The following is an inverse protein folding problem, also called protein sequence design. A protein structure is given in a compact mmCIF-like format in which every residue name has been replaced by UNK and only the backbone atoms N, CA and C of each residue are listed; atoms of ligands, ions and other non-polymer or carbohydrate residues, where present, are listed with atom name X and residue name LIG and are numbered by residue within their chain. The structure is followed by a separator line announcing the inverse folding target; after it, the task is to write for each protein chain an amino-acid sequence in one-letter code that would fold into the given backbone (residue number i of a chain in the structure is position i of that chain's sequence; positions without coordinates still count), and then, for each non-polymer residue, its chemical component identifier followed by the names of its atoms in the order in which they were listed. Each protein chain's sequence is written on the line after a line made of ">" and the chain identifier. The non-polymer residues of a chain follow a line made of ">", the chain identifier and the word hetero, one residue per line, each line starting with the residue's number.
data_IF_219315353014
#
_entry.id   IF_219315353014
#
_cell.length_a   1.000
_cell.length_b   1.000
_cell.length_c   1.000
_cell.angle_alpha   90.00
_cell.angle_beta   90.00
_cell.angle_gamma   90.00
#
_symmetry.space_group_name_H-M   'P 1'
#
loop_
_entity.id
_entity.type
_entity.pdbx_description
1 polymer ?
#
# COMPACT_ATOMS: atom_id res chain seq x y z
N UNK A 1 70.83 -35.18 32.15
CA UNK A 1 69.20 -35.07 32.24
C UNK A 1 69.03 -33.82 31.30
N UNK A 2 68.44 -33.60 30.06
CA UNK A 2 68.38 -32.39 29.55
C UNK A 2 67.02 -31.96 28.88
N UNK A 3 66.11 -30.89 29.75
CA UNK A 3 64.97 -30.77 29.62
C UNK A 3 64.22 -30.78 28.10
N UNK A 4 63.26 -30.97 27.33
CA UNK A 4 62.42 -31.30 26.63
C UNK A 4 61.76 -30.08 26.45
N UNK A 5 62.11 -28.97 26.00
CA UNK A 5 61.25 -28.21 25.86
C UNK A 5 60.10 -28.02 24.77
N UNK A 6 58.54 -28.07 24.88
CA UNK A 6 57.23 -28.58 24.35
C UNK A 6 57.08 -27.12 23.62
N UNK A 7 56.95 -27.20 22.24
CA UNK A 7 56.89 -25.80 21.73
C UNK A 7 55.07 -26.41 21.08
N UNK A 8 54.42 -25.14 21.93
CA UNK A 8 53.16 -25.48 21.72
C UNK A 8 52.25 -24.32 20.05
N UNK A 9 51.88 -25.21 19.10
CA UNK A 9 51.56 -24.33 18.18
C UNK A 9 49.99 -24.05 18.09
N UNK A 10 49.81 -23.02 18.43
CA UNK A 10 48.38 -22.60 18.57
C UNK A 10 47.76 -21.93 17.09
N UNK A 11 46.82 -22.91 16.73
CA UNK A 11 45.99 -22.50 15.71
C UNK A 11 44.95 -21.80 15.59
N UNK A 12 45.11 -20.62 15.43
CA UNK A 12 43.86 -19.25 15.21
C UNK A 12 43.06 -19.59 13.80
N UNK A 13 41.88 -19.82 14.32
CA UNK A 13 40.89 -19.85 13.57
C UNK A 13 40.57 -18.37 12.89
N UNK A 14 40.88 -18.35 11.94
CA UNK A 14 40.74 -16.89 11.35
C UNK A 14 38.71 -17.11 10.41
N UNK A 15 37.75 -16.34 11.41
CA UNK A 15 36.51 -16.50 10.85
C UNK A 15 36.50 -15.31 9.92
N UNK A 16 36.71 -15.53 8.90
CA UNK A 16 36.54 -14.64 7.44
C UNK A 16 34.91 -14.11 7.62
N UNK A 17 34.79 -12.77 8.20
CA UNK A 17 33.40 -12.81 7.80
C UNK A 17 32.94 -12.26 6.76
N UNK A 18 32.66 -12.81 5.26
CA UNK A 18 32.03 -12.15 4.31
C UNK A 18 30.79 -10.78 4.75
N UNK A 19 31.44 -9.99 4.45
CA UNK A 19 30.50 -8.74 4.21
C UNK A 19 29.96 -9.08 3.12
N UNK A 20 28.67 -9.69 3.35
CA UNK A 20 27.83 -9.47 2.02
C UNK A 20 27.63 -7.90 1.05
N UNK A 21 28.38 -7.61 0.29
CA UNK A 21 27.87 -6.61 -0.69
C UNK A 21 26.53 -6.59 -0.77
N UNK A 22 26.10 -5.56 -0.12
CA UNK A 22 24.63 -4.70 -0.97
C UNK A 22 24.95 -4.78 -2.48
N UNK A 23 24.22 -5.51 -3.12
CA UNK A 23 24.04 -5.15 -4.66
C UNK A 23 23.71 -3.80 -4.64
N UNK A 24 23.93 -3.31 -5.19
CA UNK A 24 23.98 -2.11 -5.77
C UNK A 24 22.68 -2.26 -6.40
N UNK A 25 21.26 -1.68 -6.78
CA UNK A 25 20.33 -1.80 -7.14
C UNK A 25 20.28 -1.18 -8.53
N UNK A 26 19.88 -1.09 -9.97
CA UNK A 26 20.43 -0.30 -11.07
C UNK A 26 19.33 1.13 -11.08
N UNK A 27 20.32 2.16 -11.75
CA UNK A 27 20.04 3.12 -11.67
C UNK A 27 18.29 3.19 -12.66
N UNK A 28 17.73 4.20 -12.47
CA UNK A 28 16.31 4.27 -13.70
C UNK A 28 16.70 4.38 -15.04
N UNK A 29 18.14 5.27 -15.32
CA UNK A 29 18.39 5.60 -16.20
C UNK A 29 19.34 4.57 -17.24
N UNK A 30 19.82 3.20 -16.62
CA UNK A 30 20.32 2.20 -17.17
C UNK A 30 18.81 0.97 -17.19
N UNK A 31 17.44 1.25 -17.14
CA UNK A 31 16.73 0.67 -17.33
C UNK A 31 16.49 0.88 -18.73
N UNK A 32 15.85 -0.44 -19.30
CA UNK A 32 15.61 -0.22 -21.37
C UNK A 32 13.82 0.44 -20.82
N UNK A 33 13.65 0.74 -22.21
CA UNK A 33 11.94 1.49 -22.15
C UNK A 33 10.70 0.50 -22.02
N UNK A 34 9.62 0.39 -20.99
CA UNK A 34 9.06 -0.63 -20.51
C UNK A 34 9.19 -1.16 -19.08
N UNK A 35 8.30 -1.76 -19.04
CA UNK A 35 8.94 -2.72 -17.35
C UNK A 35 10.12 -3.36 -16.88
N UNK A 36 10.93 -2.97 -16.25
CA UNK A 36 11.69 -3.66 -15.52
C UNK A 36 11.53 -4.11 -13.89
N UNK A 37 11.95 -5.44 -13.86
CA UNK A 37 12.04 -6.07 -12.45
C UNK A 37 13.33 -5.79 -11.72
N UNK A 38 13.59 -5.24 -10.29
CA UNK A 38 14.09 -5.14 -9.61
C UNK A 38 13.94 -5.70 -8.50
N UNK A 39 15.36 -6.75 -7.98
CA UNK A 39 15.09 -7.76 -6.89
C UNK A 39 16.29 -7.15 -5.97
N UNK A 40 15.49 -6.85 -4.92
CA UNK A 40 15.96 -6.94 -3.61
C UNK A 40 15.93 -7.48 -2.53
N UNK A 41 16.71 -7.01 -1.89
CA UNK A 41 17.30 -8.09 0.09
C UNK A 41 15.95 -8.29 0.80
N UNK A 42 15.04 -8.05 0.11
CA UNK A 42 14.02 -7.81 1.00
C UNK A 42 12.98 -9.54 0.89
N UNK A 43 11.89 -9.85 1.76
CA UNK A 43 11.20 -11.21 1.87
C UNK A 43 10.01 -10.88 2.28
N UNK A 44 9.37 -11.57 1.53
CA UNK A 44 7.42 -11.83 1.28
C UNK A 44 7.47 -12.14 2.47
N UNK A 45 5.78 -12.78 2.98
CA UNK A 45 5.60 -13.43 4.21
C UNK A 45 5.85 -14.89 4.12
N UNK A 46 6.07 -15.79 3.37
CA UNK A 46 7.13 -16.99 3.69
C UNK A 46 8.03 -17.09 3.40
N UNK A 47 9.22 -15.80 3.10
CA UNK A 47 10.68 -15.89 3.16
C UNK A 47 10.82 -15.80 1.76
N UNK A 48 10.06 -15.59 0.84
CA UNK A 48 10.51 -15.98 -0.68
C UNK A 48 11.21 -13.94 -0.91
N UNK A 49 11.83 -14.55 -1.99
CA UNK A 49 12.35 -13.06 -2.68
C UNK A 49 11.64 -11.90 -2.77
N UNK A 50 11.84 -10.69 -2.06
CA UNK A 50 11.54 -9.49 -2.73
C UNK A 50 11.70 -8.87 -4.06
N UNK A 51 10.94 -8.02 -4.40
CA UNK A 51 11.12 -7.78 -5.93
C UNK A 51 10.30 -6.11 -6.20
N UNK A 52 9.97 -5.16 -6.88
CA UNK A 52 9.66 -4.35 -7.27
C UNK A 52 10.07 -3.71 -9.04
N UNK A 53 8.95 -2.99 -9.19
CA UNK A 53 8.87 -2.96 -10.93
C UNK A 53 8.90 -0.96 -11.34
N UNK A 54 9.79 -0.71 -12.29
CA UNK A 54 9.79 -0.04 -12.47
C UNK A 54 9.98 0.76 -14.06
N UNK A 55 9.29 1.73 -14.15
CA UNK A 55 9.23 2.36 -15.90
C UNK A 55 9.55 3.31 -15.60
N UNK A 56 10.96 3.41 -16.60
CA UNK A 56 11.16 4.88 -17.01
C UNK A 56 10.64 5.61 -17.79
N UNK A 57 10.20 6.84 -17.89
CA UNK A 57 10.01 7.71 -18.74
C UNK A 57 10.90 9.10 -18.88
N UNK A 58 11.16 9.15 -20.17
CA UNK A 58 12.20 10.41 -20.77
C UNK A 58 11.33 11.46 -21.37
N UNK A 59 10.15 11.52 -21.09
CA UNK A 59 9.27 12.38 -21.14
C UNK A 59 8.64 13.70 -20.71
N UNK A 60 8.73 13.26 -18.73
CA UNK A 60 8.82 14.44 -17.60
C UNK A 60 9.55 13.93 -16.76
N UNK A 61 9.68 15.09 -15.77
CA UNK A 61 10.55 14.58 -14.45
C UNK A 61 9.34 13.91 -13.38
N UNK A 62 8.04 14.01 -13.62
CA UNK A 62 7.34 13.64 -13.03
C UNK A 62 6.99 12.01 -12.86
N UNK A 63 6.60 11.53 -11.29
CA UNK A 63 6.78 10.39 -10.63
C UNK A 63 5.14 9.41 -10.10
N UNK A 64 5.16 8.33 -10.73
CA UNK A 64 4.05 7.53 -9.73
C UNK A 64 5.16 6.35 -8.85
N UNK A 65 4.59 6.83 -7.65
CA UNK A 65 4.75 5.35 -7.06
C UNK A 65 3.35 4.57 -6.27
N UNK A 66 2.93 3.09 -7.03
CA UNK A 66 1.80 3.14 -6.56
C UNK A 66 2.25 1.61 -5.60
N UNK A 67 1.74 1.42 -4.47
CA UNK A 67 1.37 0.08 -3.88
C UNK A 67 0.29 -0.64 -4.16
N UNK A 68 0.37 -1.87 -4.23
CA UNK A 68 -0.20 -3.16 -5.05
C UNK A 68 -0.86 -3.11 -3.17
N UNK A 69 -2.51 -3.92 -3.59
CA UNK A 69 -2.96 -4.62 -3.18
C UNK A 69 -3.04 -6.21 -2.67
N UNK A 70 -4.16 -6.89 -1.83
CA UNK A 70 -3.60 -8.07 -1.91
C UNK A 70 -4.17 -8.98 -0.65
N UNK A 71 -4.98 -8.46 0.42
CA UNK A 71 -5.46 -8.65 1.30
C UNK A 71 -4.54 -8.72 2.54
N UNK A 72 -4.84 -9.34 3.41
CA UNK A 72 -4.05 -9.13 4.75
C UNK A 72 -4.36 -10.13 5.88
N UNK A 73 -3.46 -10.61 6.29
CA UNK A 73 -3.47 -11.74 7.19
C UNK A 73 -2.86 -11.22 8.75
N UNK A 74 -3.67 -11.72 10.24
CA UNK A 74 -3.04 -11.39 11.36
C UNK A 74 -3.70 -12.22 12.53
N UNK A 75 -3.79 -13.71 11.98
CA UNK A 75 -3.97 -14.68 12.92
C UNK A 75 -3.50 -16.25 12.22
N UNK A 76 -3.30 -17.23 12.91
CA UNK A 76 -2.42 -18.34 11.69
C UNK A 76 -2.66 -19.06 10.95
N UNK A 77 -4.14 -19.27 11.22
CA UNK A 77 -5.02 -20.26 9.84
C UNK A 77 -4.96 -18.99 8.37
N UNK A 78 -5.11 -17.45 9.06
CA UNK A 78 -5.06 -16.86 7.45
C UNK A 78 -4.03 -16.22 7.67
N UNK A 79 -2.96 -16.92 7.89
CA UNK A 79 -1.41 -16.07 7.48
C UNK A 79 -0.98 -17.42 7.35
N UNK A 80 -1.53 -18.77 7.17
CA UNK A 80 -0.58 -19.58 6.56
C UNK A 80 -1.10 -19.97 5.04
N UNK A 81 0.26 -19.84 4.23
CA UNK A 81 0.12 -20.39 3.13
C UNK A 81 -0.46 -22.04 2.49
N UNK A 82 -0.49 -22.66 3.60
CA UNK A 82 -1.42 -23.90 3.34
C UNK A 82 -2.90 -24.35 3.40
N UNK A 83 -3.13 -23.25 4.33
CA UNK A 83 -4.77 -22.98 4.76
C UNK A 83 -5.46 -22.23 3.38
N UNK A 84 -6.83 -22.53 3.15
CA UNK A 84 -7.76 -21.94 2.23
C UNK A 84 -9.09 -21.94 2.79
N UNK A 85 -9.43 -20.57 2.31
CA UNK A 85 -8.94 -20.03 1.12
C UNK A 85 -7.46 -18.77 1.57
N UNK A 86 -6.57 -18.83 1.13
CA UNK A 86 -5.67 -17.67 1.18
C UNK A 86 -6.30 -16.28 1.16
N UNK A 87 -5.87 -15.83 2.16
CA UNK A 87 -6.57 -14.16 2.47
C UNK A 87 -6.03 -12.80 2.40
N UNK A 88 -4.41 -13.36 1.45
CA UNK A 88 -2.87 -12.34 1.08
C UNK A 88 -2.41 -12.83 0.44
N UNK A 89 -1.60 -12.09 -0.88
CA UNK A 89 -1.26 -12.46 -1.67
C UNK A 89 0.87 -12.95 -0.92
N UNK A 90 0.93 -14.01 -1.45
CA UNK A 90 2.45 -14.63 -0.65
C UNK A 90 3.62 -14.58 -1.78
N UNK A 91 3.52 -13.69 -2.99
CA UNK A 91 4.73 -13.67 -3.47
C UNK A 91 4.46 -12.42 -4.30
N UNK A 92 5.76 -11.44 -4.66
CA UNK A 92 5.83 -10.29 -5.08
C UNK A 92 5.89 -10.47 -6.86
N UNK A 93 6.03 -11.75 -7.03
CA UNK A 93 5.89 -12.11 -8.46
C UNK A 93 4.31 -12.46 -9.18
N UNK A 94 3.92 -12.55 -7.87
CA UNK A 94 2.04 -12.91 -8.08
C UNK A 94 1.65 -11.83 -9.64
N UNK A 95 0.58 -12.77 -10.39
CA UNK A 95 0.35 -11.55 -11.33
C UNK A 95 -0.58 -10.49 -11.16
N UNK A 96 -0.92 -10.78 -9.94
CA UNK A 96 -1.93 -9.39 -9.27
C UNK A 96 -0.93 -8.28 -9.39
N UNK A 97 0.39 -8.64 -9.02
CA UNK A 97 1.28 -7.48 -8.29
C UNK A 97 2.41 -7.00 -9.77
N UNK A 98 2.19 -7.54 -11.18
CA UNK A 98 2.75 -7.42 -12.43
C UNK A 98 1.99 -5.99 -12.90
N UNK A 99 2.56 -5.32 -13.41
CA UNK A 99 1.87 -3.81 -13.61
C UNK A 99 1.30 -3.95 -15.49
N UNK A 100 2.68 -5.07 -15.58
CA UNK A 100 2.19 -5.54 -17.12
C UNK A 100 0.85 -6.05 -17.60
N UNK A 101 0.00 -6.57 -16.23
CA UNK A 101 -0.68 -7.31 -16.56
C UNK A 101 -2.36 -6.16 -16.51
N UNK A 102 -2.05 -5.27 -15.51
CA UNK A 102 -3.12 -4.41 -15.47
C UNK A 102 -3.34 -3.30 -16.43
N UNK A 103 -5.01 -2.96 -16.23
CA UNK A 103 -5.26 -1.99 -16.97
C UNK A 103 -5.28 -0.13 -16.16
N UNK A 104 -6.16 0.50 -16.58
CA UNK A 104 -6.05 1.99 -16.21
C UNK A 104 -5.30 2.76 -15.79
N UNK A 105 -4.75 3.04 -14.74
CA UNK A 105 -3.54 4.04 -14.70
C UNK A 105 -2.27 3.28 -15.62
N UNK A 106 -2.24 2.06 -15.61
CA UNK A 106 -1.35 1.65 -16.08
C UNK A 106 -1.11 1.39 -18.10
N UNK A 107 -2.23 1.87 -18.37
CA UNK A 107 -2.59 1.52 -20.31
C UNK A 107 -1.89 3.15 -20.56
N UNK A 108 -0.39 2.84 -20.66
CA UNK A 108 0.66 4.05 -21.19
C UNK A 108 0.20 4.16 -22.50
N UNK A 109 -0.67 3.55 -23.61
CA UNK A 109 -1.03 4.23 -25.03
C UNK A 109 -2.18 4.34 -24.70
N UNK A 110 -2.71 4.64 -23.79
CA UNK A 110 -4.52 5.27 -23.77
C UNK A 110 -4.01 6.88 -23.75
N UNK A 111 -4.81 7.69 -24.41
CA UNK A 111 -4.48 9.03 -24.75
C UNK A 111 -5.33 9.80 -23.75
N UNK A 112 -6.09 8.72 -22.78
CA UNK A 112 -7.46 9.82 -21.46
C UNK A 112 -6.01 8.83 -20.24
N UNK A 113 -5.19 8.39 -20.36
CA UNK A 113 -4.41 7.90 -19.11
C UNK A 113 -3.73 9.36 -18.21
N UNK A 114 -3.59 9.94 -17.59
CA UNK A 114 -3.03 11.24 -16.66
C UNK A 114 -1.84 10.65 -16.30
N UNK A 115 -1.20 9.67 -16.33
CA UNK A 115 -0.13 9.09 -16.12
C UNK A 115 1.05 8.83 -17.48
N UNK A 116 0.82 8.77 -18.30
CA UNK A 116 1.12 8.60 -19.87
C UNK A 116 2.50 8.82 -19.56
N UNK A 117 2.67 10.04 -19.43
CA UNK A 117 4.48 10.75 -19.21
C UNK A 117 5.13 10.49 -17.69
N UNK A 118 4.48 10.03 -16.79
CA UNK A 118 5.27 9.29 -15.50
C UNK A 118 6.30 8.14 -15.69
N UNK A 119 7.49 8.69 -14.85
CA UNK A 119 8.06 7.57 -14.84
C UNK A 119 7.25 6.83 -13.36
N UNK A 120 7.29 5.16 -13.55
CA UNK A 120 6.04 4.47 -12.89
C UNK A 120 7.17 3.71 -11.81
N UNK A 121 6.80 3.68 -10.61
CA UNK A 121 7.55 2.66 -9.73
C UNK A 121 6.04 1.58 -8.69
N UNK A 122 6.32 0.54 -8.79
CA UNK A 122 5.15 -0.02 -7.91
C UNK A 122 5.91 -0.89 -7.27
N UNK A 123 5.11 -1.26 -6.21
CA UNK A 123 5.60 -1.33 -4.86
C UNK A 123 4.48 -3.05 -4.77
N UNK A 124 4.99 -3.98 -4.99
CA UNK A 124 4.50 -5.29 -4.56
C UNK A 124 4.13 -5.40 -3.57
N UNK A 125 2.85 -6.31 -3.13
CA UNK A 125 2.47 -6.51 -2.27
C UNK A 125 2.49 -8.12 -1.33
N UNK A 126 2.75 -8.48 -0.49
CA UNK A 126 2.94 -9.93 -0.55
C UNK A 126 3.22 -10.63 0.95
N UNK A 127 3.27 -9.24 1.74
CA UNK A 127 3.56 -9.39 3.13
C UNK A 127 2.44 -9.95 4.47
N UNK A 128 0.95 -9.52 3.91
CA UNK A 128 -0.28 -9.86 4.35
C UNK A 128 0.10 -8.87 5.57
N UNK A 129 0.39 -7.43 5.68
CA UNK A 129 0.37 -6.67 6.65
C UNK A 129 0.14 -5.22 6.08
N UNK A 130 -0.39 -5.01 5.42
CA UNK A 130 -0.95 -3.17 4.12
C UNK A 130 0.61 -2.48 4.17
N UNK A 131 1.45 -3.22 3.85
CA UNK A 131 2.99 -2.88 3.87
C UNK A 131 3.28 -1.98 5.45
N UNK A 132 3.06 -2.04 6.33
CA UNK A 132 3.69 -1.58 7.63
C UNK A 132 3.88 -2.45 8.84
N UNK A 133 3.98 -3.35 7.90
CA UNK A 133 4.26 -4.34 9.06
C UNK A 133 6.35 -4.66 10.18
N UNK A 134 6.28 -5.07 11.30
CA UNK A 134 7.49 -4.38 11.67
C UNK A 134 8.30 -5.71 11.96
N UNK A 135 8.03 -6.66 11.40
CA UNK A 135 8.78 -7.82 11.23
C UNK A 135 8.28 -9.23 11.33
N UNK A 136 9.11 -10.14 12.01
CA UNK A 136 8.69 -11.54 11.85
C UNK A 136 7.98 -11.68 13.14
N UNK A 137 6.72 -13.08 12.94
CA UNK A 137 5.46 -13.12 13.87
C UNK A 137 5.75 -14.65 13.70
N UNK A 138 5.69 -15.29 14.74
CA UNK A 138 5.12 -16.55 14.88
C UNK A 138 3.56 -17.29 15.27
N UNK A 139 2.84 -17.61 14.96
CA UNK A 139 1.41 -17.92 14.91
C UNK A 139 1.73 -19.55 15.56
N UNK A 140 0.79 -19.61 16.52
CA UNK A 140 -0.49 -20.99 16.65
C UNK A 140 -1.33 -21.00 16.63
N UNK A 141 -2.02 -21.87 15.86
CA UNK A 141 -3.29 -22.64 16.02
C UNK A 141 -3.91 -24.00 15.42
N UNK A 142 -5.38 -24.19 16.49
CA UNK A 142 -5.09 -25.69 16.20
C UNK A 142 -5.78 -25.60 14.28
N UNK A 143 -5.57 -26.26 13.71
CA UNK A 143 -6.59 -27.27 13.18
C UNK A 143 -8.02 -27.58 12.75
N UNK A 144 -8.53 -28.24 12.11
CA UNK A 144 -10.04 -28.84 11.66
C UNK A 144 -9.71 -30.00 11.94
N UNK A 145 -8.22 -30.62 12.19
CA UNK A 145 -8.56 -32.22 13.05
C UNK A 145 -7.75 -32.01 14.41
N UNK A 146 -7.45 -31.02 15.07
CA UNK A 146 -7.39 -30.95 16.68
C UNK A 146 -5.72 -30.62 16.49
N UNK A 147 -4.63 -30.58 15.82
CA UNK A 147 -3.64 -30.51 15.76
C UNK A 147 -2.95 -29.14 15.82
N UNK A 148 -2.25 -28.89 16.55
CA UNK A 148 -1.28 -27.40 16.67
C UNK A 148 -0.44 -27.34 15.23
N UNK A 149 -0.84 -26.23 14.74
CA UNK A 149 -0.10 -25.49 13.18
C UNK A 149 0.45 -24.76 13.37
N UNK A 150 2.22 -24.58 13.45
CA UNK A 150 2.72 -23.01 13.83
C UNK A 150 3.38 -22.68 12.46
N UNK A 151 3.20 -21.18 12.37
CA UNK A 151 3.36 -20.80 11.12
C UNK A 151 4.53 -19.40 11.54
N UNK A 152 5.58 -19.51 11.14
CA UNK A 152 6.46 -18.23 11.00
C UNK A 152 5.83 -17.23 9.88
N UNK A 153 6.19 -15.92 9.49
CA UNK A 153 5.61 -15.03 8.52
C UNK A 153 5.91 -13.96 8.51
N UNK A 154 6.86 -13.46 7.91
CA UNK A 154 7.33 -12.15 7.63
C UNK A 154 6.51 -10.96 7.36
N UNK A 155 5.98 -10.20 8.43
CA UNK A 155 5.55 -8.95 8.11
C UNK A 155 6.28 -8.00 7.89
N UNK A 156 6.99 -8.23 6.78
CA UNK A 156 8.14 -7.10 6.58
C UNK A 156 7.82 -5.83 5.20
N UNK A 157 6.68 -5.42 5.19
CA UNK A 157 6.06 -4.66 4.79
C UNK A 157 6.35 -3.41 4.56
N UNK A 158 7.04 -3.07 5.83
CA UNK A 158 7.77 -1.58 5.70
C UNK A 158 9.41 -1.75 5.26
N UNK A 159 10.11 -2.42 5.46
CA UNK A 159 11.55 -2.81 5.37
C UNK A 159 11.34 -2.86 3.48
N UNK A 160 10.39 -3.94 3.00
CA UNK A 160 10.30 -3.71 1.76
C UNK A 160 10.02 -2.62 1.04
N UNK A 161 9.04 -1.84 1.73
CA UNK A 161 8.39 -0.81 1.01
C UNK A 161 9.86 0.43 1.28
N UNK A 162 10.37 0.80 2.58
CA UNK A 162 11.78 1.61 2.88
C UNK A 162 12.67 1.14 1.32
N UNK A 163 13.03 0.23 1.48
CA UNK A 163 14.08 -0.33 0.00
C UNK A 163 13.93 0.40 -1.48
N UNK A 164 12.06 0.42 -1.55
CA UNK A 164 11.86 0.60 -3.04
C UNK A 164 12.12 2.21 -2.81
N UNK A 165 11.74 2.77 -1.28
CA UNK A 165 11.88 4.42 -1.13
C UNK A 165 13.09 4.68 -1.75
N UNK A 166 13.96 3.89 -1.00
CA UNK A 166 15.16 4.55 -1.04
C UNK A 166 15.81 4.58 -2.44
N UNK A 167 15.16 3.38 -3.39
CA UNK A 167 15.61 3.28 -4.78
C UNK A 167 15.22 4.61 -5.21
N UNK A 168 13.78 5.08 -5.02
CA UNK A 168 13.21 6.54 -5.76
C UNK A 168 14.15 7.41 -5.79
N UNK A 169 14.51 7.90 -4.41
CA UNK A 169 14.96 8.90 -3.83
C UNK A 169 16.32 9.09 -4.49
N UNK A 170 17.02 7.98 -4.57
CA UNK A 170 18.42 8.29 -5.10
C UNK A 170 17.69 8.31 -6.77
N UNK A 171 16.77 7.62 -7.34
CA UNK A 171 16.81 7.61 -8.58
C UNK A 171 15.89 9.29 -9.46
N UNK A 172 15.10 9.59 -8.40
CA UNK A 172 14.63 10.81 -8.73
C UNK A 172 14.83 12.08 -7.54
N UNK A 173 15.86 12.74 -7.23
CA UNK A 173 16.70 13.39 -6.31
C UNK A 173 15.46 14.72 -6.78
N UNK A 174 14.98 14.91 -7.39
CA UNK A 174 14.67 16.61 -7.59
C UNK A 174 12.76 16.43 -8.96
N UNK A 175 11.99 16.23 -8.38
CA UNK A 175 10.90 15.32 -9.68
C UNK A 175 9.89 16.66 -9.48
N UNK A 176 8.84 16.78 -10.60
CA UNK A 176 8.62 17.91 -10.85
C UNK A 176 6.88 17.85 -9.65
N UNK A 177 6.79 16.49 -9.73
CA UNK A 177 5.64 16.23 -9.12
C UNK A 177 5.84 14.92 -8.32
N UNK A 178 4.99 14.44 -7.52
CA UNK A 178 5.09 13.20 -7.12
C UNK A 178 3.46 12.50 -6.69
N UNK A 179 3.21 11.77 -7.12
CA UNK A 179 1.77 10.83 -7.10
C UNK A 179 1.90 9.86 -6.49
N UNK A 180 1.00 9.39 -5.48
CA UNK A 180 1.36 8.31 -4.77
C UNK A 180 0.04 7.58 -4.96
N UNK A 181 -0.13 6.15 -5.44
CA UNK A 181 -1.11 5.48 -5.27
C UNK A 181 -1.19 4.27 -4.50
N UNK A 182 -2.39 4.18 -4.33
CA UNK A 182 -2.58 2.50 -3.73
C UNK A 182 -3.99 2.00 -3.91
N UNK A 183 -3.67 0.92 -3.70
CA UNK A 183 -5.29 0.25 -4.01
C UNK A 183 -5.47 -1.33 -2.74
N UNK A 184 -6.69 -1.22 -2.11
CA UNK A 184 -7.07 -1.75 -1.05
C UNK A 184 -6.07 -1.86 0.14
N UNK A 185 -5.25 -3.01 0.43
CA UNK A 185 -4.24 -2.73 1.15
C UNK A 185 -3.13 -2.15 1.12
N UNK A 186 -2.92 -1.86 -0.06
CA UNK A 186 -2.03 -0.79 -0.75
C UNK A 186 -2.30 0.89 -0.84
N UNK A 187 -3.68 0.88 -0.37
CA UNK A 187 -4.46 2.23 0.08
C UNK A 187 -4.19 2.94 1.16
N UNK A 188 -4.38 1.49 2.27
CA UNK A 188 -3.96 1.72 3.49
C UNK A 188 -2.34 2.34 3.48
N UNK A 189 -1.57 0.98 2.89
CA UNK A 189 -0.10 1.88 3.04
C UNK A 189 0.08 3.20 2.73
N UNK A 190 0.00 3.30 1.53
CA UNK A 190 0.15 4.12 0.51
C UNK A 190 -0.30 5.59 1.46
N UNK A 191 -1.07 5.64 2.30
CA UNK A 191 -1.78 6.92 2.91
C UNK A 191 -0.13 7.13 3.81
N UNK A 192 0.44 6.37 4.78
CA UNK A 192 0.96 6.70 5.31
C UNK A 192 2.41 7.06 4.77
N UNK A 193 2.69 5.96 3.84
CA UNK A 193 4.16 6.37 2.65
C UNK A 193 4.36 7.70 1.92
N UNK A 194 2.82 7.97 1.57
CA UNK A 194 2.97 9.82 1.24
C UNK A 194 3.34 10.78 1.99
N UNK A 195 3.03 10.24 3.19
CA UNK A 195 3.53 11.62 4.33
C UNK A 195 5.14 11.36 4.40
N UNK A 196 5.64 10.10 3.96
CA UNK A 196 7.02 10.24 3.98
C UNK A 196 7.74 10.34 2.95
N UNK A 197 7.31 10.29 1.63
CA UNK A 197 7.36 10.61 0.18
C UNK A 197 7.22 11.80 0.30
N UNK A 198 6.60 12.77 0.89
CA UNK A 198 6.59 14.20 1.38
C UNK A 198 6.86 15.08 1.94
N UNK A 199 7.28 14.58 2.94
CA UNK A 199 8.54 15.05 4.25
C UNK A 199 9.97 14.98 3.13
N UNK A 200 10.31 13.60 2.21
CA UNK A 200 11.45 13.56 1.95
C UNK A 200 11.57 14.93 0.67
N UNK A 201 10.53 15.07 -0.05
CA UNK A 201 10.23 16.31 -0.84
C UNK A 201 9.81 17.30 -0.78
N UNK A 202 10.12 17.50 0.14
CA UNK A 202 9.35 18.71 0.97
C UNK A 202 8.53 20.47 0.42
N UNK A 203 9.48 20.29 -0.65
CA UNK A 203 8.88 21.55 -1.99
C UNK A 203 8.38 21.29 -3.51
N UNK A 204 8.14 19.74 -3.16
CA UNK A 204 7.40 19.06 -4.80
C UNK A 204 6.14 18.71 -4.28
N UNK A 205 4.96 19.09 -4.76
CA UNK A 205 3.51 18.65 -5.17
C UNK A 205 3.32 17.25 -4.95
N UNK A 206 2.92 16.66 -3.65
CA UNK A 206 3.04 15.61 -3.34
C UNK A 206 0.88 15.04 -3.67
N UNK A 207 0.84 14.02 -4.18
CA UNK A 207 -0.87 13.81 -4.40
C UNK A 207 -1.06 12.39 -4.02
N UNK A 208 -1.50 11.68 -3.17
CA UNK A 208 -2.24 10.55 -2.71
C UNK A 208 -3.42 9.96 -3.11
N UNK A 209 -3.55 8.96 -3.84
CA UNK A 209 -4.71 8.43 -4.47
C UNK A 209 -5.25 7.24 -3.53
N UNK A 210 -5.56 7.33 -3.03
CA UNK A 210 -6.15 5.78 -2.36
C UNK A 210 -7.45 5.18 -2.54
N UNK A 211 -7.44 4.05 -3.49
CA UNK A 211 -8.47 3.58 -4.06
C UNK A 211 -8.97 2.09 -2.78
N UNK A 212 -10.18 2.27 -2.86
CA UNK A 212 -10.80 1.22 -2.09
C UNK A 212 -9.98 0.65 -0.33
N UNK A 213 -10.48 2.19 0.54
CA UNK A 213 -10.17 1.40 2.04
C UNK A 213 -10.66 2.48 2.65
N UNK A 214 -11.36 3.43 2.36
CA UNK A 214 -12.56 4.17 3.54
C UNK A 214 -13.45 3.04 4.05
N UNK A 215 -13.78 2.17 3.69
CA UNK A 215 -14.44 0.91 4.76
C UNK A 215 -14.11 -0.08 5.90
N UNK A 216 -12.89 0.64 5.95
CA UNK A 216 -12.08 -0.53 7.02
C UNK A 216 -11.93 0.16 8.10
N UNK A 217 -12.66 1.30 8.70
CA UNK A 217 -12.50 1.74 9.85
C UNK A 217 -13.39 1.05 11.15
N UNK A 218 -12.67 -0.11 11.68
CA UNK A 218 -13.23 -1.07 12.16
C UNK A 218 -12.52 -0.63 13.64
N UNK A 219 -13.49 -0.59 15.17
CA UNK A 219 -13.12 -0.22 16.39
C UNK A 219 -11.85 -1.39 16.88
N UNK A 220 -12.11 -2.48 15.61
CA UNK A 220 -10.98 -3.61 16.12
C UNK A 220 -10.44 -4.06 15.15
N UNK A 221 -9.26 -2.69 14.95
CA UNK A 221 -7.90 -2.65 13.74
C UNK A 221 -6.92 -2.66 14.17
N UNK A 222 -7.00 -2.67 16.04
CA UNK A 222 -6.10 -3.25 17.21
C UNK A 222 -5.10 -4.27 16.94
N UNK A 223 -5.93 -5.09 16.74
CA UNK A 223 -6.14 -6.68 16.42
C UNK A 223 -4.72 -6.81 14.90
N UNK A 224 -5.02 -6.45 14.38
CA UNK A 224 -4.09 -6.01 12.90
C UNK A 224 -3.10 -5.61 12.95
N UNK A 225 -2.73 -4.43 13.81
CA UNK A 225 -2.04 -3.74 14.10
C UNK A 225 -0.81 -4.15 15.21
N UNK A 226 -0.96 -4.63 15.82
CA UNK A 226 -0.57 -5.42 17.36
C UNK A 226 -0.10 -7.13 16.37
N UNK A 227 -0.73 -7.36 15.58
CA UNK A 227 -0.01 -8.58 15.00
C UNK A 227 1.26 -8.05 13.75
N UNK A 228 0.74 -6.99 13.13
CA UNK A 228 2.07 -6.52 12.48
C UNK A 228 2.96 -5.56 13.53
N UNK A 229 2.63 -5.35 14.14
CA UNK A 229 3.79 -4.13 14.86
C UNK A 229 4.00 -3.04 14.17
N UNK A 230 2.94 -2.16 14.21
CA UNK A 230 2.88 -1.38 13.01
C UNK A 230 3.34 0.46 14.18
N UNK A 231 3.28 0.18 15.27
CA UNK A 231 4.13 1.61 16.12
C UNK A 231 5.59 1.30 16.68
N UNK A 232 5.84 0.00 16.17
CA UNK A 232 7.43 0.14 16.09
C UNK A 232 8.07 0.95 14.70
N UNK A 233 7.48 0.97 13.93
CA UNK A 233 7.69 1.88 12.11
C UNK A 233 7.35 3.12 12.31
N UNK A 234 6.49 3.59 13.20
CA UNK A 234 5.92 5.10 13.08
C UNK A 234 6.99 5.81 12.74
N UNK A 235 7.46 7.03 12.05
CA UNK A 235 8.45 7.99 12.31
C UNK A 235 7.83 8.66 13.66
N UNK A 236 9.31 9.50 13.83
CA UNK A 236 9.22 10.58 15.32
C UNK A 236 8.31 11.46 14.81
N UNK A 237 6.98 11.52 14.11
CA UNK A 237 6.80 12.73 14.02
C UNK A 237 5.86 13.25 15.16
N UNK A 238 5.70 14.24 15.64
CA UNK A 238 4.85 15.16 16.54
C UNK A 238 2.81 14.24 17.15
N UNK A 239 2.85 14.01 15.29
CA UNK A 239 1.12 13.57 15.37
C UNK A 239 1.11 11.90 15.66
N UNK A 240 2.32 11.27 16.06
CA UNK A 240 2.78 10.13 16.15
C UNK A 240 3.03 10.26 17.88
N UNK A 241 2.87 10.90 18.47
CA UNK A 241 3.48 10.79 20.23
C UNK A 241 2.09 10.45 21.06
N UNK A 242 2.77 9.12 21.46
CA UNK A 242 1.70 8.54 22.20
C UNK A 242 1.33 7.27 21.63
N UNK A 243 0.83 7.20 20.49
CA UNK A 243 0.32 5.86 19.57
C UNK A 243 1.11 4.81 19.48
N UNK A 244 0.27 3.99 19.74
CA UNK A 244 0.21 2.30 19.98
C UNK A 244 -0.23 1.58 18.96
N UNK A 245 0.24 0.67 19.06
CA UNK A 245 -0.97 -0.94 18.23
C UNK A 245 -2.26 -0.80 18.88
N UNK A 246 -3.02 -0.33 19.99
CA UNK A 246 -4.02 -0.28 20.73
C UNK A 246 -4.72 1.31 20.43
N UNK A 247 -3.98 1.99 20.33
CA UNK A 247 -4.59 3.36 20.13
C UNK A 247 -5.18 3.95 18.42
N UNK A 248 -3.79 3.17 17.12
CA UNK A 248 -4.14 3.53 16.26
C UNK A 248 -5.38 2.97 15.41
N UNK A 249 -5.66 3.93 14.85
CA UNK A 249 -6.69 3.53 13.41
C UNK A 249 -6.15 3.85 11.94
N UNK A 250 -6.88 3.29 11.00
CA UNK A 250 -6.51 3.44 9.70
C UNK A 250 -6.47 4.86 9.17
N UNK A 251 -7.17 5.87 9.95
CA UNK A 251 -7.57 7.06 9.41
C UNK A 251 -6.23 8.05 9.94
N UNK A 252 -5.72 7.72 11.43
CA UNK A 252 -4.52 8.28 11.77
C UNK A 252 -3.22 8.78 10.54
N UNK A 253 -2.92 7.06 9.90
CA UNK A 253 -2.24 7.94 8.71
C UNK A 253 -2.34 8.67 7.70
N UNK A 254 -3.36 8.80 7.01
CA UNK A 254 -3.83 10.24 6.19
C UNK A 254 -4.02 11.22 7.30
N UNK A 255 -4.23 11.45 8.14
CA UNK A 255 -4.57 13.02 9.89
C UNK A 255 -3.21 12.88 9.68
N UNK A 256 -2.48 12.20 10.35
CA UNK A 256 -0.49 12.38 10.84
C UNK A 256 -0.01 12.59 8.93
N UNK A 257 -0.05 12.03 8.09
CA UNK A 257 0.42 12.65 6.85
C UNK A 257 0.18 13.69 6.20
N UNK A 258 -0.97 14.68 6.61
CA UNK A 258 -1.39 15.76 5.92
C UNK A 258 -0.99 16.75 6.71
N UNK A 259 -1.27 16.54 8.19
CA UNK A 259 -0.65 17.29 9.32
C UNK A 259 0.87 17.81 8.97
N UNK A 260 1.73 17.21 9.21
CA UNK A 260 2.81 16.81 8.92
C UNK A 260 3.78 17.43 7.64
N UNK A 261 3.01 17.31 6.37
CA UNK A 261 3.62 18.06 5.23
C UNK A 261 2.48 18.89 4.58
N UNK A 262 2.69 20.07 4.37
CA UNK A 262 2.12 21.29 3.48
C UNK A 262 1.87 20.96 2.24
N UNK A 263 2.95 20.09 1.39
CA UNK A 263 2.59 19.58 -0.03
C UNK A 263 2.06 18.75 -0.10
N UNK A 264 1.17 18.35 0.61
CA UNK A 264 0.43 16.86 0.71
C UNK A 264 -1.21 17.15 0.33
N UNK A 265 -1.36 16.56 -0.87
CA UNK A 265 -2.88 16.70 -1.31
C UNK A 265 -3.45 15.50 -0.94
N UNK A 266 -4.47 14.90 -0.28
CA UNK A 266 -4.95 13.28 -0.36
C UNK A 266 -6.30 13.35 -1.09
N UNK A 267 -6.83 12.22 -1.92
CA UNK A 267 -7.99 11.86 -1.88
C UNK A 267 -8.03 10.14 -1.67
N UNK A 268 -9.10 10.15 -1.63
CA UNK A 268 -10.06 8.55 -1.48
C UNK A 268 -11.13 8.49 -2.53
N UNK A 269 -10.92 7.49 -3.35
CA UNK A 269 -11.89 6.66 -3.92
C UNK A 269 -12.44 5.27 -3.48
N UNK A 270 -13.72 5.17 -3.43
CA UNK A 270 -14.75 4.25 -2.65
C UNK A 270 -15.67 3.67 -3.47
N UNK A 271 -16.54 2.72 -3.57
CA UNK A 271 -17.54 2.40 -4.29
C UNK A 271 -18.28 1.92 -2.74
N UNK A 272 -19.57 2.49 -2.99
CA UNK A 272 -20.83 2.28 -1.71
C UNK A 272 -20.62 0.55 -1.66
N UNK A 273 -21.29 0.00 -2.23
CA UNK A 273 -21.81 -1.40 -2.10
C UNK A 273 -20.22 -2.59 -2.21
N UNK A 274 -18.72 -2.46 -1.53
CA UNK A 274 -17.70 -3.17 -1.84
C UNK A 274 -17.84 -4.00 -0.90
N UNK A 275 -18.06 -4.96 -1.53
CA UNK A 275 -17.93 -6.49 -0.40
C UNK A 275 -16.70 -6.91 -0.12
N UNK A 276 -15.65 -6.78 -0.46
CA UNK A 276 -14.11 -7.01 -0.10
C UNK A 276 -14.06 -6.47 1.08
N UNK A 277 -14.61 -4.82 0.72
CA UNK A 277 -14.20 -4.03 2.76
C UNK A 277 -15.40 -4.62 3.71
N UNK A 278 -16.36 -4.57 2.90
CA UNK A 278 -17.29 -5.23 3.92
C UNK A 278 -17.09 -6.65 4.78
N UNK A 279 -16.82 -7.44 4.08
CA UNK A 279 -15.95 -8.59 4.38
C UNK A 279 -14.74 -8.70 5.38
N UNK A 280 -13.97 -7.80 4.51
CA UNK A 280 -12.42 -8.09 5.87
C UNK A 280 -12.86 -6.85 7.40
N UNK A 281 -13.66 -6.09 7.21
CA UNK A 281 -14.48 -5.54 8.15
C UNK A 281 -14.99 -6.72 9.39
N UNK A 282 -15.59 -7.42 8.89
CA UNK A 282 -16.16 -8.77 9.15
C UNK A 282 -14.78 -9.63 9.94
N UNK A 283 -14.12 -9.92 9.15
CA UNK A 283 -12.68 -10.76 9.39
C UNK A 283 -12.20 -9.87 10.48
N UNK A 284 -11.86 -8.85 10.39
CA UNK A 284 -10.96 -8.21 11.45
C UNK A 284 -12.11 -7.90 12.99
N UNK A 285 -13.44 -8.05 13.01
CA UNK A 285 -14.26 -8.35 14.21
C UNK A 285 -15.76 -7.98 14.36
N UNK A 286 -16.03 -7.03 13.10
CA UNK A 286 -17.56 -6.62 12.87
C UNK A 286 -18.06 -7.59 13.13
N UNK A 287 -19.86 -7.62 13.16
CA UNK A 287 -20.74 -8.83 13.42
C UNK A 287 -21.54 -7.96 11.59
N UNK A 288 -22.05 -9.27 11.36
CA UNK A 288 -23.17 -8.84 10.57
C UNK A 288 -24.15 -7.80 10.48
N UNK A 289 -24.08 -7.26 9.97
CA UNK A 289 -25.53 -6.57 9.59
C UNK A 289 -25.21 -5.04 10.93
N UNK A 290 -24.67 -4.92 11.75
CA UNK A 290 -23.75 -4.35 12.86
C UNK A 290 -23.71 -2.66 12.20
N UNK A 291 -22.97 -2.33 11.07
CA UNK A 291 -22.69 -1.69 10.45
C UNK A 291 -22.87 -1.37 8.82
N UNK A 292 -23.28 -0.18 8.08
CA UNK A 292 -23.36 0.09 6.96
C UNK A 292 -22.39 0.73 5.96
N UNK A 293 -21.67 -0.03 5.37
CA UNK A 293 -20.59 0.72 4.68
C UNK A 293 -20.37 1.52 3.99
N UNK A 294 -21.64 2.14 3.20
CA UNK A 294 -21.78 3.99 2.60
C UNK A 294 -21.18 4.88 4.07
N UNK A 295 -22.41 4.05 5.16
CA UNK A 295 -21.95 5.20 6.26
C UNK A 295 -20.86 4.87 6.72
N UNK A 296 -20.12 3.95 6.92
CA UNK A 296 -18.45 3.63 7.62
C UNK A 296 -17.18 4.85 6.78
N UNK A 297 -17.99 4.43 5.40
CA UNK A 297 -16.93 5.23 4.00
C UNK A 297 -17.70 6.78 4.50
N UNK A 298 -18.39 7.18 4.88
CA UNK A 298 -19.02 8.70 4.93
C UNK A 298 -18.14 9.29 6.44
N UNK A 299 -18.20 8.60 7.37
CA UNK A 299 -17.59 8.52 8.96
C UNK A 299 -15.93 9.29 8.44
N UNK A 300 -15.34 8.01 8.05
CA UNK A 300 -14.40 7.91 7.78
C UNK A 300 -14.01 9.14 7.16
N UNK A 301 -14.18 9.67 5.93
CA UNK A 301 -14.03 11.19 5.21
C UNK A 301 -14.52 12.24 6.46
N UNK A 302 -15.72 11.58 7.13
CA UNK A 302 -15.78 13.02 8.40
C UNK A 302 -14.50 13.36 8.94
N UNK A 303 -14.20 11.68 9.56
CA UNK A 303 -13.01 12.48 10.65
C UNK A 303 -11.79 12.57 10.45
N UNK A 304 -11.40 12.45 8.76
CA UNK A 304 -9.92 12.60 8.37
C UNK A 304 -10.29 14.63 7.92
N UNK A 305 -11.73 14.90 7.16
CA UNK A 305 -11.84 16.43 6.82
C UNK A 305 -11.76 17.03 8.18
N UNK A 306 -12.17 17.07 9.16
CA UNK A 306 -11.62 17.49 10.25
C UNK A 306 -10.72 17.77 10.92
N UNK A 307 -9.89 16.94 10.88
CA UNK A 307 -8.49 17.01 11.09
C UNK A 307 -7.57 17.40 10.15
N UNK A 308 -8.02 17.43 8.59
CA UNK A 308 -7.18 18.04 7.71
C UNK A 308 -7.28 19.18 7.01
N UNK A 309 -6.88 19.41 6.05
CA UNK A 309 -6.92 21.00 5.02
C UNK A 309 -7.19 20.03 3.37
N UNK A 310 -6.43 19.53 3.36
CA UNK A 310 -6.48 18.99 1.42
C UNK A 310 -6.77 17.78 1.47
N UNK A 311 -7.89 17.58 1.80
CA UNK A 311 -8.70 16.21 1.50
C UNK A 311 -10.09 16.20 0.83
N UNK A 312 -9.79 15.25 -0.39
CA UNK A 312 -10.83 15.09 -1.10
C UNK A 312 -11.07 13.83 -1.51
N UNK A 313 -12.35 13.74 -2.15
CA UNK A 313 -12.92 12.18 -2.07
C UNK A 313 -13.81 12.25 -3.04
N UNK A 314 -13.73 11.14 -3.86
CA UNK A 314 -14.93 10.58 -4.85
C UNK A 314 -15.64 9.39 -4.45
N UNK A 315 -16.99 9.34 -4.33
CA UNK A 315 -17.51 7.62 -3.83
C UNK A 315 -18.49 6.88 -5.27
N UNK A 316 -18.53 6.36 -5.96
CA UNK A 316 -19.49 5.86 -6.96
C UNK A 316 -20.02 4.45 -6.38
N UNK A 317 -21.25 4.62 -7.04
CA UNK A 317 -22.28 3.29 -6.87
C UNK A 317 -21.51 2.16 -7.35
N UNK A 318 -22.04 1.22 -6.91
CA UNK A 318 -21.83 0.08 -7.09
C UNK A 318 -20.72 -1.25 -6.04
N UNK A 319 -20.14 -2.04 -6.69
CA UNK A 319 -19.15 -3.01 -5.68
C UNK A 319 -17.97 -3.38 -6.31
N UNK A 320 -17.51 -2.45 -7.39
CA UNK A 320 -16.08 -2.67 -7.75
C UNK A 320 -15.26 -2.54 -6.53
N UNK A 321 -13.94 -3.43 -6.29
CA UNK A 321 -13.09 -3.41 -5.17
C UNK A 321 -11.87 -2.93 -6.31
N UNK A 322 -11.30 -1.52 -6.15
CA UNK A 322 -10.29 -1.28 -7.06
C UNK A 322 -10.80 -0.51 -7.98
N UNK A 323 -10.09 0.45 -8.96
CA UNK A 323 -10.53 0.45 -10.12
C UNK A 323 -9.33 1.56 -10.73
N UNK A 324 -8.11 1.37 -10.02
CA UNK A 324 -7.22 2.04 -10.61
C UNK A 324 -6.23 1.22 -11.51
N UNK A 325 -6.37 -0.02 -11.21
CA UNK A 325 -5.67 -1.33 -11.90
C UNK A 325 -6.43 -1.81 -13.01
N UNK A 326 -7.57 -1.28 -13.55
CA UNK A 326 -8.70 -2.06 -14.02
C UNK A 326 -9.54 -0.75 -14.84
N UNK A 327 -9.92 -1.28 -16.17
CA UNK A 327 -10.64 -0.39 -17.29
C UNK A 327 -11.83 0.54 -16.60
N UNK A 328 -12.15 0.13 -15.50
CA UNK A 328 -13.24 0.75 -15.11
C UNK A 328 -13.07 2.64 -14.38
N UNK A 329 -11.24 2.51 -14.18
CA UNK A 329 -10.84 3.70 -14.05
C UNK A 329 -11.23 4.72 -15.03
N UNK A 330 -11.75 4.78 -16.20
CA UNK A 330 -11.74 5.35 -17.18
C UNK A 330 -13.62 5.21 -17.54
N UNK A 331 -14.36 4.46 -16.65
CA UNK A 331 -15.91 4.01 -16.69
C UNK A 331 -16.60 4.92 -16.01
N UNK A 332 -16.04 4.96 -14.83
CA UNK A 332 -17.02 5.43 -13.44
C UNK A 332 -17.20 7.14 -13.54
N UNK A 333 -18.56 6.93 -13.44
CA UNK A 333 -18.95 8.90 -13.24
C UNK A 333 -19.56 9.04 -12.42
N UNK A 334 -20.15 9.61 -11.45
CA UNK A 334 -21.06 9.88 -10.64
C UNK A 334 -21.22 11.67 -11.15
N UNK A 335 -22.77 11.90 -11.37
CA UNK A 335 -23.46 13.51 -11.57
C UNK A 335 -22.77 14.08 -12.08
N UNK A 336 -21.90 13.09 -13.41
CA UNK A 336 -21.60 13.75 -14.79
C UNK A 336 -20.19 13.90 -14.31
N UNK A 337 -19.76 13.76 -13.44
CA UNK A 337 -17.73 13.84 -13.42
C UNK A 337 -17.27 12.55 -13.45
N UNK A 338 -16.81 12.30 -15.07
CA UNK A 338 -15.93 11.14 -14.62
C UNK A 338 -15.02 10.97 -14.03
N UNK A 339 -14.26 9.54 -13.32
CA UNK A 339 -13.25 9.87 -12.35
C UNK A 339 -11.94 10.20 -13.02
N UNK A 340 -11.71 9.56 -13.97
CA UNK A 340 -10.36 9.92 -14.46
C UNK A 340 -10.04 11.29 -14.88
N UNK A 341 -11.34 11.94 -15.46
CA UNK A 341 -11.37 13.71 -15.38
C UNK A 341 -10.88 14.25 -13.95
N UNK A 342 -12.18 14.04 -13.26
CA UNK A 342 -11.71 14.46 -11.78
C UNK A 342 -9.86 14.21 -11.09
N UNK A 343 -9.06 12.57 -11.46
CA UNK A 343 -7.99 12.34 -11.42
C UNK A 343 -7.02 13.31 -12.17
N UNK A 344 -7.39 13.60 -13.29
CA UNK A 344 -6.16 14.52 -13.98
C UNK A 344 -6.40 16.16 -13.88
N UNK A 345 -7.58 16.45 -12.88
CA UNK A 345 -7.58 17.71 -12.59
C UNK A 345 -6.69 17.53 -10.97
N UNK A 346 -6.66 16.54 -10.06
CA UNK A 346 -6.65 16.70 -8.96
C UNK A 346 -5.06 16.82 -8.91
N UNK A 347 -4.18 16.16 -9.76
CA UNK A 347 -2.67 15.67 -9.72
C UNK A 347 -2.38 17.09 -10.99
N UNK A 348 -2.78 17.80 -11.69
CA UNK A 348 -2.65 19.01 -12.13
C UNK A 348 -2.47 20.09 -11.00
N UNK A 349 -3.08 19.84 -9.73
CA UNK A 349 -3.62 20.85 -8.90
C UNK A 349 -4.45 22.26 -9.70
N UNK A 350 -5.53 21.52 -10.47
CA UNK A 350 -6.84 22.49 -10.65
C UNK A 350 -7.70 21.97 -9.47
N UNK A 351 -8.69 22.88 -9.06
CA UNK A 351 -9.74 22.93 -7.83
C UNK A 351 -10.62 21.62 -8.30
N UNK A 352 -10.87 20.69 -7.36
CA UNK A 352 -11.97 19.64 -7.31
C UNK A 352 -12.85 19.99 -6.19
N UNK A 353 -13.83 19.12 -6.74
CA UNK A 353 -15.03 19.41 -5.98
C UNK A 353 -14.64 17.77 -5.32
N UNK A 354 -15.21 17.35 -4.05
CA UNK A 354 -16.26 16.13 -3.63
C UNK A 354 -16.85 15.76 -4.26
N UNK A 355 -16.56 14.10 -5.08
CA UNK A 355 -17.93 13.93 -5.44
C UNK A 355 -18.33 12.50 -4.82
N UNK A 356 -19.84 12.47 -4.47
CA UNK A 356 -20.23 11.23 -4.13
C UNK A 356 -21.99 10.91 -4.01
N UNK A 357 -21.82 9.74 -4.55
CA UNK A 357 -23.41 9.35 -4.74
C UNK A 357 -24.14 8.97 -3.34
N UNK A 358 -23.34 9.32 -2.13
CA UNK A 358 -24.08 8.85 -1.22
C UNK A 358 -23.99 10.48 -0.17
N UNK A 359 -25.29 11.23 -0.31
CA UNK A 359 -25.55 12.39 0.43
C UNK A 359 -26.65 11.51 1.09
N UNK A 360 -26.22 12.39 2.79
CA UNK A 360 -27.28 12.48 4.12
C UNK A 360 -27.83 11.42 3.84
N UNK A 361 -29.01 11.22 3.09
CA UNK A 361 -29.96 10.04 2.69
C UNK A 361 -29.52 9.28 1.65
N UNK A 362 -28.73 8.01 2.12
CA UNK A 362 -29.28 6.64 1.50
C UNK A 362 -29.30 6.35 -0.16
N UNK A 363 -28.69 6.46 -0.86
CA UNK A 363 -29.04 6.62 -2.24
C UNK A 363 -27.75 6.59 -3.71
N UNK A 364 -26.88 5.71 -3.66
CA UNK A 364 -26.57 5.31 -4.66
C UNK A 364 -27.35 4.22 -6.16
N UNK A 365 -28.31 4.06 -5.22
CA UNK A 365 -29.16 3.33 -6.15
C UNK A 365 -29.29 3.57 -8.03
N UNK A 366 -28.60 4.56 -8.12
CA UNK A 366 -28.77 4.94 -9.70
C UNK A 366 -27.28 5.29 -10.27
N UNK A 367 -26.35 4.05 -9.63
CA UNK A 367 -25.07 4.07 -10.33
C UNK A 367 -25.62 3.73 -11.34
N UNK A 368 -24.60 4.40 -12.53
CA UNK A 368 -24.84 3.84 -14.01
C UNK A 368 -24.69 2.41 -13.84
N UNK A 369 -24.78 1.24 -13.69
CA UNK A 369 -24.13 -0.29 -14.11
C UNK A 369 -23.49 -0.23 -15.39
N UNK A 370 -22.52 -0.73 -15.08
CA UNK A 370 -21.21 -0.54 -16.22
C UNK A 370 -21.93 -1.33 -17.02
N UNK A 371 -22.36 -1.07 -18.22
CA UNK A 371 -23.00 -1.81 -19.24
C UNK A 371 -21.91 -2.68 -19.91
N UNK A 372 -21.66 -4.14 -19.38
CA UNK A 372 -21.05 -4.88 -20.27
C UNK A 372 -21.34 -4.51 -21.77
N UNK A 373 -19.91 -4.15 -22.20
CA UNK A 373 -19.56 -4.07 -23.75
C UNK A 373 -19.43 -5.76 -24.24
N UNK A 374 -21.16 -5.82 -24.75
CA UNK A 374 -21.54 -7.24 -25.60
C UNK A 374 -20.07 -7.58 -26.35
#
# INVERSE_FOLDING_TARGET
>A
MMPITMLTVSVGLFFSFAVSAKTDLPSISDLEPGWSVISTDGVCSTGTPYQFYAKPSMNSNDVLVHFNGGGACWFGEACDPNSQPNVHSLFAEMEINNPANMKGIFEFDNPENPFIDHSVVVVPYCNGDVHLGGGQKDYTYENGVGDDVNVTVFHNGFSNSQSVLDWVYRNFPSPSRVVVSGSSAGAIGGSFYAGLISENYSTVPVTLIADAAGGYASPFTYRTFAAWNVASVLPDWPEYNGETNQSLSFQDFYIASANHNKNLTIAQFNTAEDLVQYNFSLLIGDKVGSFSLPQRIFTNYLEIESNTVDFFHYTAGGRAHTILGTPEFYQYSVEGVRFVDWVSDLISGKPVMDVSCVRESFGCENAPSVRKAD
#
